data_IF_343645017541
#
_entry.id   IF_343645017541
#
_cell.length_a   1.000
_cell.length_b   1.000
_cell.length_c   1.000
_cell.angle_alpha   90.00
_cell.angle_beta   90.00
_cell.angle_gamma   90.00
#
_symmetry.space_group_name_H-M   'P 1'
#
loop_
_entity.id
_entity.type
_entity.pdbx_description
1 polymer ?
#
# COMPACT_ATOMS: atom_id res chain seq x y z
N UNK A 1 -6.03 -4.11 6.89
CA UNK A 1 -6.15 -4.60 5.77
C UNK A 1 -6.33 -5.80 5.17
N UNK A 2 -5.12 -6.44 5.26
CA UNK A 2 -5.17 -8.06 4.61
C UNK A 2 -6.07 -8.58 5.04
N UNK A 3 -6.67 -8.76 6.48
CA UNK A 3 -7.20 -9.30 7.12
C UNK A 3 -8.75 -9.13 6.36
N UNK A 4 -8.68 -8.29 5.44
CA UNK A 4 -10.12 -7.80 5.03
C UNK A 4 -10.57 -7.97 3.10
N UNK A 5 -9.26 -8.78 2.42
CA UNK A 5 -9.07 -8.92 1.70
C UNK A 5 -8.73 -7.64 1.06
N UNK A 6 -8.10 -6.48 1.39
CA UNK A 6 -7.59 -5.09 0.88
C UNK A 6 -6.39 -5.45 0.63
N UNK A 7 -5.48 -5.09 -0.40
CA UNK A 7 -4.32 -4.45 -0.92
C UNK A 7 -4.13 -2.74 -0.73
N UNK A 8 -3.18 -2.54 -0.02
CA UNK A 8 -3.16 -0.88 -0.61
C UNK A 8 -2.41 -0.90 -1.83
N UNK A 9 -1.26 -1.11 -2.34
CA UNK A 9 -0.64 -1.03 -3.95
C UNK A 9 0.12 0.22 -3.75
N UNK A 10 0.59 0.91 -2.70
CA UNK A 10 1.36 1.72 -2.90
C UNK A 10 1.68 2.75 -1.58
N UNK A 11 2.16 1.27 -1.05
CA UNK A 11 2.90 1.48 0.77
C UNK A 11 4.16 2.50 0.42
N UNK A 12 4.38 3.46 0.87
CA UNK A 12 5.91 4.28 1.20
C UNK A 12 5.56 5.47 2.14
N UNK A 13 6.62 6.01 2.33
CA UNK A 13 7.25 6.89 3.86
C UNK A 13 6.14 8.16 3.39
N UNK A 14 5.54 8.19 2.47
CA UNK A 14 4.70 9.56 1.98
C UNK A 14 3.37 9.11 2.57
N UNK A 15 2.82 8.05 2.71
CA UNK A 15 1.75 7.44 2.49
C UNK A 15 1.78 7.32 4.20
N UNK A 16 2.63 7.18 4.89
CA UNK A 16 2.55 7.31 6.22
C UNK A 16 2.75 8.43 7.25
N UNK A 17 1.24 8.69 7.71
CA UNK A 17 1.34 10.01 8.65
C UNK A 17 1.42 9.99 10.03
N UNK A 18 2.67 10.79 10.25
CA UNK A 18 2.48 10.89 12.13
C UNK A 18 1.25 11.78 12.58
N UNK A 19 -0.13 11.39 13.27
CA UNK A 19 -1.25 12.35 13.75
C UNK A 19 -0.50 13.76 14.31
N UNK A 20 0.35 13.53 15.46
CA UNK A 20 0.71 14.11 16.54
C UNK A 20 2.18 14.20 16.17
N UNK A 21 2.75 15.91 17.23
CA UNK A 21 4.13 15.82 17.36
C UNK A 21 5.18 15.06 18.42
N UNK A 22 5.02 13.93 18.71
CA UNK A 22 5.52 13.68 20.03
C UNK A 22 6.32 12.33 20.26
N UNK A 23 7.26 12.10 21.37
CA UNK A 23 7.54 11.22 21.29
C UNK A 23 7.63 9.50 20.52
N UNK A 24 6.52 8.99 21.03
CA UNK A 24 5.58 8.12 20.70
C UNK A 24 4.27 8.46 19.69
N UNK A 25 4.23 8.86 18.67
CA UNK A 25 3.04 9.56 17.94
C UNK A 25 2.28 8.08 17.55
N UNK A 26 0.98 8.56 17.12
CA UNK A 26 0.06 7.59 15.79
C UNK A 26 0.21 7.47 14.78
N UNK A 27 0.47 6.26 14.38
CA UNK A 27 0.55 6.69 13.07
C UNK A 27 -0.39 6.13 11.94
N UNK A 28 -0.50 7.01 10.42
CA UNK A 28 -1.66 6.46 10.31
C UNK A 28 -1.25 6.01 8.70
N UNK A 29 -1.56 5.19 8.05
CA UNK A 29 -1.50 4.73 6.63
C UNK A 29 -2.52 5.96 5.68
N UNK A 30 -2.60 6.35 4.97
CA UNK A 30 -3.34 7.30 4.07
C UNK A 30 -2.86 7.03 2.45
N UNK A 31 -3.84 7.93 1.82
CA UNK A 31 -3.79 7.42 -0.44
C UNK A 31 -4.27 5.79 -0.17
N UNK A 32 -5.18 5.38 -0.44
CA UNK A 32 -5.95 4.42 -0.63
C UNK A 32 -6.16 4.31 -2.31
N UNK A 33 -5.85 5.45 -2.87
CA UNK A 33 -6.45 5.94 -4.26
C UNK A 33 -6.20 4.23 -5.70
N UNK A 34 -4.61 3.70 -5.16
CA UNK A 34 -4.65 2.35 -5.55
C UNK A 34 -4.97 1.34 -4.86
N UNK A 35 -5.84 1.33 -4.03
CA UNK A 35 -6.27 0.16 -3.00
C UNK A 35 -7.10 -0.74 -3.72
N UNK A 36 -7.49 -1.98 -3.63
CA UNK A 36 -7.93 -3.09 -4.06
C UNK A 36 -8.30 -4.46 -3.54
N UNK A 37 -9.48 -4.81 -3.60
CA UNK A 37 -10.16 -6.17 -2.88
C UNK A 37 -9.28 -6.88 -3.37
N UNK A 38 -8.72 -8.23 -3.39
CA UNK A 38 -8.00 -9.25 -3.85
C UNK A 38 -9.05 -10.41 -3.53
N UNK A 39 -10.21 -10.31 -4.76
CA UNK A 39 -11.06 -11.46 -4.75
C UNK A 39 -10.21 -12.70 -5.02
N UNK A 40 -9.53 -12.91 -5.67
CA UNK A 40 -8.31 -13.66 -5.97
C UNK A 40 -6.88 -13.31 -6.44
N UNK A 41 -5.72 -14.53 -6.07
CA UNK A 41 -4.47 -13.77 -5.56
C UNK A 41 -3.93 -13.68 -7.41
N UNK A 42 -4.76 -13.89 -8.54
CA UNK A 42 -4.43 -13.60 -9.83
C UNK A 42 -4.62 -12.28 -10.56
N UNK A 43 -5.38 -11.11 -9.66
CA UNK A 43 -6.17 -10.25 -10.22
C UNK A 43 -5.03 -8.79 -10.01
N UNK A 44 -3.76 -9.02 -9.40
CA UNK A 44 -2.56 -7.81 -9.11
C UNK A 44 -2.00 -7.64 -10.31
N UNK A 45 -1.97 -7.74 -11.65
CA UNK A 45 -1.00 -7.56 -12.62
C UNK A 45 -1.57 -5.56 -12.72
N UNK A 46 -0.80 -4.94 -11.79
CA UNK A 46 -0.62 -3.71 -11.83
C UNK A 46 0.58 -2.93 -12.23
N UNK A 47 0.65 -2.32 -12.93
CA UNK A 47 2.33 -1.32 -13.19
C UNK A 47 1.58 0.04 -12.53
N UNK A 48 1.45 -0.09 -11.40
CA UNK A 48 1.08 1.36 -10.68
C UNK A 48 1.52 1.20 -9.42
N UNK A 49 1.97 2.04 -9.02
CA UNK A 49 2.55 2.93 -7.54
C UNK A 49 3.96 3.22 -7.54
N UNK A 50 4.70 3.32 -6.58
CA UNK A 50 5.98 4.21 -6.60
C UNK A 50 7.22 3.33 -7.21
N UNK A 51 7.96 2.96 -8.32
CA UNK A 51 8.72 1.73 -8.44
C UNK A 51 9.74 1.32 -7.80
N UNK A 52 10.41 2.15 -6.85
CA UNK A 52 11.60 1.87 -5.81
C UNK A 52 10.48 1.03 -4.54
N UNK A 53 9.27 0.79 -4.29
CA UNK A 53 8.51 0.34 -3.35
C UNK A 53 7.86 -0.44 -3.77
N UNK A 54 7.83 -0.72 -5.64
CA UNK A 54 6.97 -1.73 -5.82
C UNK A 54 7.33 -3.45 -5.98
N UNK A 55 6.64 -4.56 -5.36
CA UNK A 55 7.26 -6.01 -5.29
C UNK A 55 7.49 -6.44 -6.63
N UNK A 56 8.47 -7.59 -6.49
CA UNK A 56 9.09 -7.70 -7.98
C UNK A 56 8.02 -8.47 -8.88
N UNK A 57 7.75 -9.40 -8.48
CA UNK A 57 6.62 -9.79 -9.24
C UNK A 57 5.02 -8.95 -9.67
N UNK A 58 5.00 -7.65 -9.34
CA UNK A 58 4.57 -6.58 -10.07
C UNK A 58 5.22 -6.20 -11.29
N UNK A 59 6.15 -6.03 -11.17
CA UNK A 59 7.46 -5.59 -12.44
C UNK A 59 7.86 -6.58 -13.19
N UNK A 60 7.84 -7.54 -12.78
CA UNK A 60 8.26 -8.56 -13.69
C UNK A 60 7.10 -10.12 -14.19
N UNK A 61 6.60 -9.06 -15.19
CA UNK A 61 5.76 -9.85 -15.80
C UNK A 61 6.33 -9.87 -17.59
#
# INVERSE_FOLDING_TARGET
MHSQNIAHLDLKPENVLLVENCEMPTIKVIDFGLSHRLDSVAEVKAMFGTPEFIAPEVVNF
#
